data_IF_649966110270
#
_entry.id   IF_649966110270
#
_cell.length_a   1.000
_cell.length_b   1.000
_cell.length_c   1.000
_cell.angle_alpha   90.00
_cell.angle_beta   90.00
_cell.angle_gamma   90.00
#
_symmetry.space_group_name_H-M   'P 1'
#
loop_
_entity.id
_entity.type
_entity.pdbx_description
1 polymer ?
#
# COMPACT_ATOMS: atom_id res chain seq x y z
N UNK A 1 -13.27 15.34 0.96
CA UNK A 1 -11.54 14.85 0.58
C UNK A 1 -11.78 13.66 -0.74
N UNK A 2 -12.65 12.52 -0.59
CA UNK A 2 -12.47 11.30 -1.46
C UNK A 2 -12.76 11.63 -2.85
N UNK A 3 -14.14 12.26 -2.74
CA UNK A 3 -14.64 12.88 -4.08
C UNK A 3 -13.85 13.91 -4.77
N UNK A 4 -12.79 14.74 -3.92
CA UNK A 4 -12.03 15.68 -4.93
C UNK A 4 -10.82 15.21 -5.42
N UNK A 5 -10.73 13.98 -4.48
CA UNK A 5 -9.15 13.02 -5.48
C UNK A 5 -9.73 11.95 -6.50
N UNK A 6 -11.36 11.59 -6.66
CA UNK A 6 -11.81 11.11 -7.64
C UNK A 6 -11.85 11.45 -9.45
N UNK A 7 -12.20 13.30 -8.87
CA UNK A 7 -12.32 14.28 -9.56
C UNK A 7 -10.72 14.59 -10.41
N UNK A 8 -9.86 14.71 -9.17
CA UNK A 8 -8.92 14.67 -9.92
C UNK A 8 -7.90 13.67 -10.91
N UNK A 9 -8.89 12.31 -10.62
CA UNK A 9 -8.35 11.48 -11.51
C UNK A 9 -9.25 11.12 -12.61
N UNK A 10 -9.89 11.51 -12.73
CA UNK A 10 -10.63 11.71 -13.67
C UNK A 10 -9.97 12.76 -14.97
N UNK A 11 -9.89 13.82 -14.71
CA UNK A 11 -9.54 14.79 -15.78
C UNK A 11 -7.59 14.79 -15.63
N UNK A 12 -7.00 14.56 -14.75
CA UNK A 12 -5.65 14.53 -14.32
C UNK A 12 -4.72 13.25 -14.30
N UNK A 13 -5.53 11.80 -14.21
CA UNK A 13 -4.91 10.26 -14.14
C UNK A 13 -3.70 9.97 -14.54
N UNK A 14 -2.92 10.93 -15.59
CA UNK A 14 -1.79 11.04 -15.96
C UNK A 14 -0.21 11.65 -15.53
N UNK A 15 -0.61 12.72 -14.44
CA UNK A 15 0.37 13.22 -14.32
C UNK A 15 0.96 12.90 -12.30
N UNK A 16 2.39 12.93 -12.55
CA UNK A 16 2.97 12.62 -11.21
C UNK A 16 2.42 12.62 -9.78
N UNK A 17 1.21 13.47 -10.09
CA UNK A 17 0.29 13.60 -8.68
C UNK A 17 -0.67 12.29 -8.61
N UNK A 18 -1.22 11.81 -9.88
CA UNK A 18 -2.80 10.92 -10.13
C UNK A 18 -2.54 9.63 -9.08
N UNK A 19 -0.78 9.43 -8.82
CA UNK A 19 -0.68 7.97 -7.58
C UNK A 19 -0.83 8.68 -6.21
N UNK A 20 -0.91 9.73 -5.95
CA UNK A 20 -0.91 10.86 -4.81
C UNK A 20 -2.13 9.91 -4.55
N UNK A 21 -3.39 11.13 -5.32
CA UNK A 21 -4.98 10.99 -5.15
C UNK A 21 -4.93 9.56 -5.02
N UNK A 22 -5.00 8.57 -5.55
CA UNK A 22 -5.21 7.22 -5.67
C UNK A 22 -5.04 6.49 -4.74
N UNK A 23 -3.62 6.77 -3.81
CA UNK A 23 -3.10 6.63 -2.82
C UNK A 23 -3.84 6.77 -1.51
N UNK A 24 -4.61 8.05 -1.84
CA UNK A 24 -5.13 8.85 -0.71
C UNK A 24 -6.41 8.48 -0.30
N UNK A 25 -7.19 7.64 -1.93
CA UNK A 25 -8.53 7.45 -1.71
C UNK A 25 -8.50 5.85 -1.26
N UNK A 26 -7.46 4.90 -1.20
CA UNK A 26 -6.81 4.44 -0.51
C UNK A 26 -6.71 4.12 0.95
N UNK A 27 -6.25 5.22 1.69
CA UNK A 27 -6.06 5.49 2.73
C UNK A 27 -7.15 6.06 3.41
N UNK A 28 -8.15 6.73 2.79
CA UNK A 28 -9.69 7.24 3.27
C UNK A 28 -10.60 6.02 3.60
N UNK A 29 -10.76 4.44 2.95
CA UNK A 29 -11.26 3.38 2.82
C UNK A 29 -10.62 2.62 3.98
N UNK A 30 -9.02 2.75 4.01
CA UNK A 30 -8.31 1.94 5.56
C UNK A 30 -9.07 2.64 6.49
N UNK A 31 -8.95 3.73 6.88
CA UNK A 31 -10.00 4.79 7.66
C UNK A 31 -10.96 4.34 8.38
N UNK A 32 -11.50 4.30 7.72
CA UNK A 32 -13.21 3.53 7.45
C UNK A 32 -13.22 2.29 7.98
N UNK A 33 -12.38 1.46 7.75
CA UNK A 33 -12.01 0.07 7.94
C UNK A 33 -12.80 -0.73 7.26
N UNK A 34 -13.14 0.02 5.91
CA UNK A 34 -13.29 -0.66 4.65
C UNK A 34 -12.35 -1.28 3.95
N UNK A 35 -11.53 -2.68 4.09
CA UNK A 35 -9.98 -2.97 4.32
C UNK A 35 -10.11 -3.44 2.51
N UNK A 36 -11.33 -4.21 2.31
CA UNK A 36 -11.55 -4.66 0.93
C UNK A 36 -11.57 -3.25 -0.23
N UNK A 37 -12.09 -2.00 0.17
CA UNK A 37 -11.99 -0.96 -1.26
C UNK A 37 -10.45 -0.32 -0.94
N UNK A 38 -9.84 -0.47 0.80
CA UNK A 38 -8.34 0.18 0.38
C UNK A 38 -7.65 -0.78 -0.48
N UNK A 39 -7.22 -1.98 -0.15
CA UNK A 39 -6.61 -3.03 -1.36
C UNK A 39 -6.77 -2.73 -2.60
N UNK A 40 -8.27 -2.45 -3.48
CA UNK A 40 -8.85 -2.13 -4.22
C UNK A 40 -7.91 -1.03 -4.54
N UNK A 41 -7.91 0.17 -4.07
CA UNK A 41 -7.28 1.09 -4.19
C UNK A 41 -5.68 1.47 -4.44
N UNK A 42 -5.24 0.59 -3.57
CA UNK A 42 -3.77 0.90 -3.29
C UNK A 42 -3.39 -0.53 -4.86
N UNK A 43 -4.10 -1.56 -4.94
CA UNK A 43 -3.83 -2.12 -6.12
C UNK A 43 -3.93 -1.19 -7.54
N UNK A 44 -4.54 -0.51 -7.69
CA UNK A 44 -4.68 0.77 -8.56
C UNK A 44 -3.42 1.42 -8.93
N UNK A 45 -3.19 1.96 -7.58
CA UNK A 45 -1.93 2.58 -7.19
C UNK A 45 -0.60 1.24 -8.16
N UNK A 46 -0.54 0.51 -7.72
CA UNK A 46 0.41 -0.47 -8.24
C UNK A 46 0.68 -0.73 -9.64
N UNK A 47 -0.77 -1.43 -9.94
CA UNK A 47 -1.09 -1.39 -11.76
C UNK A 47 -0.88 -0.36 -12.64
N UNK A 48 -1.52 0.77 -12.41
CA UNK A 48 -1.41 2.15 -12.86
C UNK A 48 -0.17 2.67 -13.43
N UNK A 49 0.17 3.32 -11.69
CA UNK A 49 1.46 3.73 -11.78
C UNK A 49 3.11 3.31 -11.03
N UNK A 50 3.69 2.02 -11.47
CA UNK A 50 4.65 0.81 -11.31
C UNK A 50 5.64 2.07 -10.90
N UNK A 51 5.91 2.85 -11.37
CA UNK A 51 7.21 3.90 -10.95
C UNK A 51 6.90 5.02 -10.14
N UNK A 52 5.86 5.29 -9.68
CA UNK A 52 5.61 6.31 -8.95
C UNK A 52 6.09 6.24 -7.58
N UNK A 53 6.28 7.20 -6.54
CA UNK A 53 6.75 7.61 -5.29
C UNK A 53 5.73 6.74 -4.46
N UNK A 54 4.36 6.73 -4.97
CA UNK A 54 3.56 6.32 -3.62
C UNK A 54 3.59 4.80 -4.26
N UNK A 55 4.20 3.86 -4.69
CA UNK A 55 4.26 2.23 -4.83
C UNK A 55 4.49 1.81 -3.56
N UNK A 56 6.27 2.21 -3.11
CA UNK A 56 6.17 1.87 -1.42
C UNK A 56 4.98 2.20 -0.30
N UNK A 57 4.98 3.02 -0.11
CA UNK A 57 3.51 3.09 0.95
C UNK A 57 2.18 2.26 0.29
N UNK A 58 2.07 2.62 -0.83
CA UNK A 58 0.69 1.58 -1.11
C UNK A 58 0.85 0.03 -1.18
N UNK A 59 1.79 -0.07 -1.20
CA UNK A 59 2.55 -1.86 -0.87
C UNK A 59 2.22 -2.14 0.20
N UNK A 60 2.65 -1.31 1.50
CA UNK A 60 3.30 -1.36 2.55
C UNK A 60 1.11 -1.43 3.17
N UNK A 61 0.59 -0.40 2.83
CA UNK A 61 -0.45 -0.48 3.63
C UNK A 61 -1.78 -0.99 2.75
N UNK A 62 -1.52 -1.95 1.88
CA UNK A 62 -1.88 -3.03 0.98
C UNK A 62 -1.94 -4.16 1.89
N UNK A 63 -0.56 -4.61 1.96
CA UNK A 63 -0.28 -5.35 3.14
C UNK A 63 -0.93 -5.67 4.36
N UNK A 64 -1.39 -4.05 5.16
CA UNK A 64 -1.95 -4.00 6.57
C UNK A 64 -3.09 -4.02 6.51
N UNK A 65 -3.83 -3.73 5.17
CA UNK A 65 -5.27 -4.00 5.03
C UNK A 65 -5.15 -5.31 4.49
N UNK A 66 -5.00 -6.31 3.99
CA UNK A 66 -4.82 -7.15 4.08
C UNK A 66 -5.12 -8.32 5.23
N UNK A 67 -3.81 -7.75 5.79
CA UNK A 67 -3.76 -8.39 7.45
C UNK A 67 -5.41 -7.81 8.31
N UNK A 68 -5.35 -6.74 8.48
CA UNK A 68 -6.44 -6.47 8.91
C UNK A 68 -7.91 -7.37 8.25
N UNK A 69 -7.95 -7.54 7.14
CA UNK A 69 -9.27 -8.42 6.87
C UNK A 69 -8.78 -9.71 7.03
N UNK A 70 -7.75 -10.45 7.68
CA UNK A 70 -7.81 -11.89 7.91
C UNK A 70 -6.71 -12.60 6.88
N UNK A 71 -6.37 -11.77 5.75
CA UNK A 71 -5.69 -12.43 4.49
C UNK A 71 -4.09 -12.24 4.85
N UNK A 72 -3.75 -12.75 6.55
CA UNK A 72 -2.45 -12.63 7.35
C UNK A 72 -0.80 -13.31 5.68
N UNK A 73 -1.48 -14.30 5.17
CA UNK A 73 -0.67 -14.75 4.38
C UNK A 73 -0.25 -13.67 3.27
N UNK A 74 -1.44 -13.30 2.18
CA UNK A 74 -0.82 -12.04 1.65
C UNK A 74 -0.55 -11.30 2.03
N UNK A 75 -1.02 -10.31 2.79
CA UNK A 75 -0.02 -9.02 3.73
C UNK A 75 0.69 -9.45 3.96
N UNK A 76 1.43 -10.68 4.47
CA UNK A 76 3.12 -11.46 4.69
C UNK A 76 4.03 -10.75 3.80
N UNK A 77 3.19 -11.52 2.30
CA UNK A 77 3.84 -11.27 0.83
C UNK A 77 4.12 -9.99 0.35
N UNK A 78 3.21 -8.97 1.03
CA UNK A 78 3.23 -7.38 0.93
C UNK A 78 4.94 -7.01 1.18
N UNK A 79 4.25 -6.97 2.67
CA UNK A 79 5.53 -6.67 4.00
C UNK A 79 6.61 -7.04 3.85
N UNK A 80 6.59 -8.59 2.94
CA UNK A 80 8.50 -8.91 2.60
C UNK A 80 8.46 -8.31 1.49
N UNK A 81 7.84 -7.86 0.55
CA UNK A 81 8.12 -7.26 -0.61
C UNK A 81 8.37 -6.37 -0.32
N UNK A 82 7.72 -5.14 0.53
CA UNK A 82 8.51 -3.77 0.79
C UNK A 82 9.69 -3.76 1.05
N UNK A 83 10.34 -4.95 2.30
CA UNK A 83 11.60 -4.93 2.57
C UNK A 83 12.54 -5.48 1.74
N UNK A 84 12.18 -6.21 0.71
CA UNK A 84 13.17 -6.68 -0.15
C UNK A 84 13.32 -5.58 -1.50
N UNK A 85 12.60 -4.56 -2.13
CA UNK A 85 11.96 -3.66 -2.93
C UNK A 85 12.76 -2.25 -2.24
N UNK A 86 12.78 -1.82 -1.04
CA UNK A 86 12.56 -0.61 -0.83
C UNK A 86 13.64 -0.77 0.42
N UNK A 87 14.61 -1.55 0.41
CA UNK A 87 15.59 -1.45 1.86
C UNK A 87 15.91 -0.35 2.58
N UNK A 88 15.74 0.45 3.98
CA UNK A 88 16.46 1.31 4.32
C UNK A 88 15.28 2.46 4.49
N UNK A 89 13.89 2.27 3.63
CA UNK A 89 13.08 3.44 3.82
C UNK A 89 12.52 3.44 4.92
N UNK A 90 11.39 4.23 4.85
CA UNK A 90 10.56 4.51 6.12
C UNK A 90 9.57 3.24 6.36
N UNK A 91 8.96 3.02 4.97
CA UNK A 91 8.17 2.00 4.46
C UNK A 91 8.93 0.04 5.07
N UNK A 92 10.08 0.33 4.77
CA UNK A 92 10.83 -0.96 4.99
C UNK A 92 10.98 -0.98 6.90
N UNK A 93 11.08 -0.22 7.13
CA UNK A 93 10.82 0.17 9.07
C UNK A 93 9.96 -0.28 9.54
N UNK A 94 8.83 0.13 8.65
CA UNK A 94 7.33 -0.58 8.90
C UNK A 94 7.00 -1.18 8.72
N UNK A 95 7.43 -2.04 7.98
CA UNK A 95 7.16 -3.68 7.03
C UNK A 95 7.93 -4.40 7.96
N UNK A 96 9.19 -4.24 8.63
CA UNK A 96 10.22 -4.99 9.41
C UNK A 96 9.10 -5.13 10.66
N UNK A 97 8.94 -3.63 11.45
CA UNK A 97 7.38 -3.67 12.83
C UNK A 97 6.85 -4.47 12.54
N UNK A 98 5.80 -4.62 11.57
CA UNK A 98 4.75 -5.31 11.40
C UNK A 98 5.01 -6.62 11.45
N UNK A 99 5.82 -6.90 10.44
CA UNK A 99 6.08 -8.53 10.67
C UNK A 99 6.73 -9.23 11.49
N UNK A 100 7.30 -8.03 12.89
CA UNK A 100 7.80 -9.08 13.77
C UNK A 100 6.66 -9.16 14.78
N UNK A 101 5.66 -7.97 14.50
CA UNK A 101 4.31 -8.03 15.17
C UNK A 101 3.60 -9.30 15.11
N UNK A 102 3.72 -9.72 13.80
CA UNK A 102 2.74 -11.10 13.10
C UNK A 102 3.62 -12.18 13.53
N UNK A 103 4.65 -12.47 14.26
CA UNK A 103 5.52 -13.10 14.22
C UNK A 103 6.39 -14.11 13.25
N UNK A 104 6.56 -13.11 12.26
CA UNK A 104 6.91 -13.49 11.04
C UNK A 104 8.76 -12.99 11.19
N UNK A 105 9.40 -14.29 11.12
CA UNK A 105 11.02 -13.89 10.74
C UNK A 105 11.03 -13.31 9.62
N UNK A 106 12.08 -12.27 9.41
CA UNK A 106 12.43 -11.24 8.82
C UNK A 106 13.36 -11.95 7.68
N UNK A 107 13.53 -13.04 7.54
CA UNK A 107 14.87 -13.47 6.86
C UNK A 107 14.38 -12.50 5.18
N UNK A 108 15.52 -12.09 4.86
CA UNK A 108 16.33 -11.70 3.59
C UNK A 108 16.52 -12.70 2.77
N UNK A 109 15.40 -13.27 2.16
CA UNK A 109 16.10 -14.98 0.91
C UNK A 109 17.32 -13.92 0.22
N UNK A 110 18.14 -14.39 0.71
CA UNK A 110 19.40 -14.09 -0.04
C UNK A 110 19.35 -14.60 -1.26
#
# INVERSE_FOLDING_TARGET
ARAEFQDYLKYYGKTDLASNAQFYIGEIAYRQKNYQQAIAEYDKVLNNYPRAIKVPPALLHRGMALVELGQKSSGIRDLREVVRRFPGSEEDRYARAKLKELGVAISASR
#
